data_IF_468960734574
#
_entry.id   IF_468960734574
#
_cell.length_a   1.000
_cell.length_b   1.000
_cell.length_c   1.000
_cell.angle_alpha   90.00
_cell.angle_beta   90.00
_cell.angle_gamma   90.00
#
_symmetry.space_group_name_H-M   'P 1'
#
loop_
_entity.id
_entity.type
_entity.pdbx_description
1 polymer ?
#
# COMPACT_ATOMS: atom_id res chain seq x y z
N UNK A 1 -20.81 7.61 -8.01
CA UNK A 1 -18.94 7.72 -8.95
C UNK A 1 -19.10 6.19 -7.78
N UNK A 2 -19.67 5.30 -8.24
CA UNK A 2 -18.80 3.96 -7.51
C UNK A 2 -17.76 3.73 -8.07
N UNK A 3 -16.27 4.13 -7.79
CA UNK A 3 -14.81 3.58 -8.04
C UNK A 3 -14.94 1.77 -7.57
N UNK A 4 -14.57 1.54 -8.85
CA UNK A 4 -14.79 -0.60 -9.02
C UNK A 4 -13.40 -0.77 -7.94
N UNK A 5 -13.40 -0.68 -7.33
CA UNK A 5 -12.39 -1.66 -5.60
C UNK A 5 -12.07 -2.94 -6.64
N UNK A 6 -10.81 -3.31 -6.33
CA UNK A 6 -9.82 -4.88 -6.73
C UNK A 6 -10.34 -5.41 -5.77
N UNK A 7 -10.02 -6.48 -5.50
CA UNK A 7 -10.38 -7.44 -4.45
C UNK A 7 -9.75 -7.50 -3.20
N UNK A 8 -8.77 -6.74 -2.98
CA UNK A 8 -8.23 -6.60 -1.60
C UNK A 8 -8.35 -5.42 -1.17
N UNK A 9 -8.91 -4.06 -2.40
CA UNK A 9 -9.43 -2.76 -1.86
C UNK A 9 -11.03 -3.43 -1.10
N UNK A 10 -11.66 -4.08 -1.83
CA UNK A 10 -13.14 -4.64 -1.21
C UNK A 10 -12.95 -5.16 0.21
N UNK A 11 -12.06 -5.89 0.14
CA UNK A 11 -11.84 -6.73 1.53
C UNK A 11 -11.46 -5.65 2.85
N UNK A 12 -10.60 -5.15 2.31
CA UNK A 12 -9.65 -4.17 3.63
C UNK A 12 -11.05 -2.98 3.95
N UNK A 13 -11.88 -2.46 2.85
CA UNK A 13 -12.83 -1.66 2.77
C UNK A 13 -13.80 -2.19 4.11
N UNK A 14 -14.37 -3.15 3.38
CA UNK A 14 -15.22 -4.61 4.01
C UNK A 14 -15.27 -4.51 5.96
N UNK A 15 -13.44 -4.41 6.05
CA UNK A 15 -12.92 -4.93 7.63
C UNK A 15 -12.36 -3.65 7.81
N UNK A 16 -12.53 -2.52 7.21
CA UNK A 16 -12.18 -1.54 7.88
C UNK A 16 -13.44 -0.44 8.49
N UNK A 17 -15.00 -0.97 7.90
CA UNK A 17 -15.97 0.29 7.75
C UNK A 17 -16.68 -0.14 9.06
N UNK A 18 -17.03 1.10 9.84
CA UNK A 18 -18.09 0.65 11.11
C UNK A 18 -19.16 1.61 10.77
N UNK A 19 -20.61 1.17 11.02
CA UNK A 19 -22.12 1.64 11.11
C UNK A 19 -21.88 3.17 11.29
N UNK A 20 -20.73 4.02 12.03
CA UNK A 20 -20.50 4.77 13.20
C UNK A 20 -19.74 6.33 12.26
N UNK A 21 -19.00 5.60 11.36
CA UNK A 21 -18.35 6.20 10.94
C UNK A 21 -18.88 7.66 10.49
N UNK A 22 -18.09 8.70 10.39
CA UNK A 22 -18.12 10.03 9.61
C UNK A 22 -17.69 10.07 8.62
N UNK A 23 -18.15 10.78 7.72
CA UNK A 23 -17.63 10.85 5.96
C UNK A 23 -16.20 10.55 5.65
N UNK A 24 -16.06 11.59 6.44
CA UNK A 24 -14.35 11.91 6.53
C UNK A 24 -13.39 10.39 7.05
N UNK A 25 -13.84 9.93 7.77
CA UNK A 25 -13.31 8.13 7.90
C UNK A 25 -13.39 7.32 6.81
N UNK A 26 -14.58 7.49 6.11
CA UNK A 26 -15.06 6.35 4.66
C UNK A 26 -14.40 7.12 4.03
N UNK A 27 -13.73 7.99 3.20
CA UNK A 27 -12.79 8.93 2.50
C UNK A 27 -11.71 8.14 2.65
N UNK A 28 -11.46 8.24 3.98
CA UNK A 28 -10.11 7.31 4.52
C UNK A 28 -9.63 6.08 3.74
N UNK A 29 -11.08 5.14 4.30
CA UNK A 29 -10.74 3.91 4.12
C UNK A 29 -10.88 3.51 2.36
N UNK A 30 -11.68 4.40 1.69
CA UNK A 30 -11.74 4.18 0.44
C UNK A 30 -10.29 4.49 -0.16
N UNK A 31 -9.57 5.36 0.37
CA UNK A 31 -8.37 5.23 0.02
C UNK A 31 -7.22 4.29 0.78
N UNK A 32 -7.87 4.17 1.47
CA UNK A 32 -6.64 2.74 2.54
C UNK A 32 -7.01 1.40 1.41
N UNK A 33 -8.12 1.20 0.87
CA UNK A 33 -8.94 -0.29 -0.24
C UNK A 33 -8.08 0.20 -1.57
N UNK A 34 -7.91 1.69 -1.93
CA UNK A 34 -7.42 2.17 -3.09
C UNK A 34 -5.84 1.37 -2.90
N UNK A 35 -4.98 1.51 -1.93
CA UNK A 35 -3.50 1.69 -1.97
C UNK A 35 -3.24 0.45 -1.93
N UNK A 36 -4.27 -0.74 -0.89
CA UNK A 36 -4.26 -2.34 -1.16
C UNK A 36 -4.62 -2.84 -2.63
N UNK A 37 -5.22 -2.60 -2.83
CA UNK A 37 -5.58 -2.74 -4.78
C UNK A 37 -3.62 -2.26 -5.53
N UNK A 38 -3.77 -1.44 -5.22
CA UNK A 38 -2.23 -0.71 -6.17
C UNK A 38 -1.21 -1.76 -5.23
N UNK A 39 -1.26 -2.34 -4.26
CA UNK A 39 -0.33 -3.11 -3.71
C UNK A 39 -0.42 -4.35 -3.99
N UNK A 40 -1.70 -5.05 -4.08
CA UNK A 40 -1.72 -6.27 -4.58
C UNK A 40 -1.12 -6.16 -6.48
N UNK A 41 -1.29 -5.12 -7.21
CA UNK A 41 -0.88 -5.27 -8.52
C UNK A 41 0.73 -5.31 -8.42
N UNK A 42 1.52 -4.59 -7.32
CA UNK A 42 2.68 -4.20 -7.39
C UNK A 42 3.22 -5.60 -6.93
N UNK A 43 2.66 -6.79 -6.13
CA UNK A 43 3.31 -7.83 -5.81
C UNK A 43 3.01 -8.67 -6.85
N UNK A 44 1.96 -8.35 -7.86
CA UNK A 44 2.21 -9.17 -8.99
C UNK A 44 2.95 -9.47 -9.95
N UNK A 45 3.33 -8.10 -9.97
CA UNK A 45 4.57 -7.48 -10.98
C UNK A 45 5.73 -7.78 -10.41
N UNK A 46 6.15 -8.00 -9.03
CA UNK A 46 7.28 -8.26 -8.59
C UNK A 46 7.21 -9.56 -8.51
N UNK A 47 6.38 -10.88 -8.14
CA UNK A 47 5.99 -12.23 -8.55
C UNK A 47 6.67 -12.44 -9.41
N UNK A 48 6.43 -11.69 -10.94
CA UNK A 48 6.34 -12.22 -12.04
C UNK A 48 5.37 -13.20 -12.38
N UNK A 49 4.13 -13.02 -11.90
CA UNK A 49 2.34 -13.44 -12.29
C UNK A 49 2.14 -12.22 -13.25
N UNK A 50 2.39 -11.44 -13.23
CA UNK A 50 1.93 -10.32 -14.62
C UNK A 50 3.22 -10.50 -15.94
N UNK A 51 2.72 -11.12 -16.94
CA UNK A 51 3.70 -10.75 -18.66
C UNK A 51 4.54 -9.98 -18.97
N UNK A 52 4.48 -8.57 -18.14
CA UNK A 52 4.54 -7.52 -18.63
C UNK A 52 5.63 -6.85 -17.86
N UNK A 53 6.48 -6.12 -18.22
CA UNK A 53 7.62 -5.07 -18.46
C UNK A 53 8.96 -5.34 -17.31
N UNK A 54 9.63 -6.14 -18.16
CA UNK A 54 11.17 -5.56 -17.77
C UNK A 54 11.67 -4.88 -18.70
N UNK A 55 12.54 -3.50 -18.84
CA UNK A 55 13.53 -3.28 -20.05
C UNK A 55 14.58 -4.05 -19.44
N UNK A 56 14.32 -4.99 -20.66
CA UNK A 56 15.64 -6.03 -21.17
C UNK A 56 17.20 -4.97 -21.39
N UNK A 57 18.34 -4.85 -20.88
CA UNK A 57 19.37 -4.59 -21.21
C UNK A 57 20.31 -5.73 -21.31
N UNK A 58 20.61 -5.64 -22.46
CA UNK A 58 22.30 -6.68 -22.19
C UNK A 58 23.42 -5.89 -21.53
N UNK A 59 23.68 -6.62 -20.66
CA UNK A 59 24.74 -6.77 -19.73
C UNK A 59 26.07 -6.96 -20.54
N UNK A 60 26.85 -6.31 -20.16
CA UNK A 60 28.58 -5.92 -21.35
C UNK A 60 29.17 -7.62 -21.53
N UNK A 61 28.50 -8.75 -20.93
CA UNK A 61 28.94 -10.43 -21.04
C UNK A 61 28.01 -10.59 -21.73
N UNK A 62 26.85 -10.13 -22.06
CA UNK A 62 25.78 -10.84 -22.82
C UNK A 62 24.43 -11.67 -22.05
N UNK A 63 24.81 -11.20 -20.36
CA UNK A 63 23.96 -11.45 -19.65
C UNK A 63 22.19 -10.62 -19.98
N UNK A 64 21.39 -11.49 -19.65
CA UNK A 64 20.10 -10.28 -19.46
C UNK A 64 19.69 -10.10 -18.36
N UNK A 65 19.94 -8.46 -17.90
CA UNK A 65 19.99 -7.51 -16.70
C UNK A 65 18.60 -7.11 -16.26
N UNK A 66 17.24 -7.51 -15.77
CA UNK A 66 16.00 -7.36 -15.36
C UNK A 66 15.86 -6.74 -13.72
N UNK A 67 16.02 -5.10 -14.06
CA UNK A 67 15.47 -4.19 -13.35
C UNK A 67 14.13 -4.12 -12.81
N UNK A 68 13.82 -4.18 -11.80
CA UNK A 68 12.43 -4.45 -11.07
C UNK A 68 12.25 -3.08 -10.32
N UNK A 69 13.54 -2.12 -9.69
CA UNK A 69 14.17 -1.35 -9.15
C UNK A 69 12.50 -0.18 -8.61
N UNK A 70 11.90 0.00 -9.66
CA UNK A 70 11.18 1.03 -9.31
C UNK A 70 9.92 0.32 -9.03
N UNK A 71 9.40 -0.92 -9.49
CA UNK A 71 8.17 -1.52 -8.72
C UNK A 71 8.45 -1.64 -7.11
N UNK A 72 9.46 -2.44 -7.09
CA UNK A 72 9.65 -2.27 -5.10
C UNK A 72 9.96 -1.20 -4.90
N UNK A 73 10.39 -0.07 -5.58
CA UNK A 73 10.42 1.43 -4.44
C UNK A 73 8.77 1.90 -4.30
N UNK A 74 8.08 1.49 -5.08
CA UNK A 74 6.83 2.06 -5.11
C UNK A 74 6.47 1.23 -4.29
N UNK A 75 6.13 -0.15 -4.77
CA UNK A 75 5.34 -0.93 -3.22
C UNK A 75 5.81 -0.41 -1.57
N UNK A 76 6.90 -0.37 -1.51
CA UNK A 76 7.68 0.46 -0.45
C UNK A 76 7.29 2.05 0.02
N UNK A 77 7.39 2.59 -1.01
CA UNK A 77 6.16 3.84 -0.39
C UNK A 77 4.41 4.02 -0.24
N UNK A 78 4.05 3.11 -1.40
CA UNK A 78 2.73 2.66 -0.94
C UNK A 78 2.48 2.04 0.05
N UNK A 79 3.06 0.84 0.79
CA UNK A 79 3.35 0.39 2.08
C UNK A 79 2.99 1.34 3.33
N UNK A 80 4.08 2.31 3.02
CA UNK A 80 4.15 3.54 3.87
C UNK A 80 2.98 4.19 3.83
N UNK A 81 2.28 4.68 2.75
CA UNK A 81 1.18 5.83 2.77
C UNK A 81 -0.03 4.44 3.61
N UNK A 82 -0.19 3.68 3.25
CA UNK A 82 -1.12 2.25 3.97
C UNK A 82 -1.43 2.23 5.30
N UNK A 83 0.30 2.68 5.38
CA UNK A 83 0.51 2.35 7.17
C UNK A 83 -0.13 3.77 8.12
N UNK A 84 0.11 4.96 6.94
CA UNK A 84 -0.02 6.35 7.73
C UNK A 84 -2.12 6.75 7.56
N UNK A 85 -2.54 5.82 6.52
CA UNK A 85 -4.28 6.07 6.62
C UNK A 85 -4.48 5.19 7.66
N UNK A 86 -4.10 4.39 8.16
CA UNK A 86 -4.27 3.02 8.67
C UNK A 86 -4.33 3.60 10.60
N UNK A 87 -2.83 4.50 10.64
CA UNK A 87 -2.68 4.94 11.87
C UNK A 87 -3.98 6.71 11.84
N UNK A 88 -4.43 7.12 10.73
CA UNK A 88 -5.05 7.99 11.10
C UNK A 88 -6.55 7.37 11.06
N UNK A 89 -7.06 6.42 10.42
CA UNK A 89 -8.29 5.88 10.63
C UNK A 89 -8.39 5.66 12.45
N UNK A 90 -7.08 4.89 12.74
CA UNK A 90 -7.64 4.24 14.05
C UNK A 90 -7.34 5.51 15.16
N UNK A 91 -6.72 6.86 15.05
CA UNK A 91 -6.59 8.16 15.69
C UNK A 91 -8.15 8.85 15.77
N UNK A 92 -8.69 8.99 14.51
CA UNK A 92 -9.79 9.70 14.79
C UNK A 92 -10.96 9.09 14.88
N UNK A 93 -10.91 7.32 15.55
CA UNK A 93 -11.55 6.61 16.05
C UNK A 93 -11.75 6.67 17.61
N UNK A 94 -10.68 7.19 17.77
CA UNK A 94 -10.25 7.77 19.69
C UNK A 94 -9.52 6.12 19.96
N UNK A 95 -8.95 5.96 18.96
CA UNK A 95 -7.85 4.54 19.38
C UNK A 95 -6.38 5.43 19.83
N UNK A 96 -5.51 4.92 20.78
CA UNK A 96 -4.67 5.35 21.19
C UNK A 96 -3.52 4.25 20.83
N UNK A 97 -2.72 4.99 19.73
CA UNK A 97 -0.89 4.12 19.57
C UNK A 97 -0.55 4.71 20.33
N UNK A 98 0.32 3.74 20.62
CA UNK A 98 1.29 3.78 21.77
C UNK A 98 2.45 4.51 20.47
N UNK A 99 3.08 5.32 21.30
CA UNK A 99 3.92 6.16 20.53
C UNK A 99 5.36 5.75 20.36
N UNK A 100 5.71 5.06 19.39
CA UNK A 100 6.58 4.22 18.97
C UNK A 100 7.88 4.96 18.92
N UNK A 101 7.80 6.15 19.27
CA UNK A 101 8.75 7.74 18.80
C UNK A 101 9.62 7.54 20.61
N UNK A 102 9.80 7.04 20.85
CA UNK A 102 10.68 7.37 22.24
C UNK A 102 11.72 5.71 22.54
N UNK A 103 13.01 5.77 21.59
CA UNK A 103 13.45 5.00 21.79
C UNK A 103 14.96 5.52 21.09
N UNK A 104 14.94 6.88 20.45
CA UNK A 104 16.40 7.20 19.94
C UNK A 104 16.52 8.55 21.06
N UNK A 105 15.80 8.69 22.33
CA UNK A 105 16.18 9.92 23.17
C UNK A 105 17.23 9.91 24.28
N UNK A 106 17.72 8.26 24.19
CA UNK A 106 18.99 7.72 25.21
C UNK A 106 20.52 6.90 24.89
N UNK A 107 20.63 6.89 23.37
CA UNK A 107 21.86 6.54 23.05
C UNK A 107 23.24 7.69 22.35
#
# INVERSE_FOLDING_TARGET
>A
MAEILGKTGEKLCRALELPTDGYEITVLIIEAARVGDRLEQLNSILTGAVDVWTRLSTGRDGTLEIRVDAALQEARQQAGTLRQLLAEIRRQRGGYEPDEGDVLAGL
#
